data_IF_737367299566
#
_entry.id   IF_737367299566
#
_cell.length_a   1.000
_cell.length_b   1.000
_cell.length_c   1.000
_cell.angle_alpha   90.00
_cell.angle_beta   90.00
_cell.angle_gamma   90.00
#
_symmetry.space_group_name_H-M   'P 1'
#
loop_
_entity.id
_entity.type
_entity.pdbx_description
1 polymer ?
#
# COMPACT_ATOMS: atom_id res chain seq x y z
N UNK A 1 3.03 3.38 17.84
CA UNK A 1 1.88 3.67 17.71
C UNK A 1 0.84 2.96 16.45
N UNK A 2 0.00 3.00 16.42
CA UNK A 2 -1.06 2.77 14.75
C UNK A 2 0.10 3.98 13.94
N UNK A 3 0.48 3.60 12.84
CA UNK A 3 1.17 4.16 11.72
C UNK A 3 -0.36 4.78 11.01
N UNK A 4 0.06 6.12 10.80
CA UNK A 4 -0.65 7.01 10.36
C UNK A 4 -0.17 6.91 8.71
N UNK A 5 -0.83 6.62 7.89
CA UNK A 5 -0.65 5.95 6.22
C UNK A 5 -0.37 7.82 5.80
N UNK A 6 -0.74 8.42 6.28
CA UNK A 6 -0.98 9.98 5.88
C UNK A 6 0.53 10.76 5.81
N UNK A 7 1.19 10.19 7.09
CA UNK A 7 2.69 10.39 7.20
C UNK A 7 3.98 9.76 5.57
N UNK A 8 3.24 8.68 4.97
CA UNK A 8 3.71 7.92 4.61
C UNK A 8 3.71 8.38 3.03
N UNK A 9 4.65 8.48 2.59
CA UNK A 9 5.29 9.04 1.44
C UNK A 9 4.86 7.83 -0.03
N UNK A 10 4.27 7.77 -1.12
CA UNK A 10 4.71 7.20 -2.22
C UNK A 10 5.53 7.23 -2.63
N UNK A 11 6.46 6.04 -3.02
CA UNK A 11 7.29 5.61 -4.13
C UNK A 11 7.29 5.22 -5.46
N UNK A 12 7.63 5.99 -6.02
CA UNK A 12 7.82 6.06 -7.91
C UNK A 12 8.77 5.27 -8.28
N UNK A 13 8.31 4.05 -8.72
CA UNK A 13 9.17 2.89 -8.99
C UNK A 13 9.07 2.53 -10.70
N UNK A 14 10.16 1.75 -11.53
CA UNK A 14 9.56 1.03 -12.87
C UNK A 14 9.96 -0.29 -12.61
N UNK A 15 9.15 -1.23 -13.57
CA UNK A 15 8.83 -2.56 -13.28
C UNK A 15 9.55 -2.53 -14.69
N UNK A 16 10.67 -3.01 -14.70
CA UNK A 16 11.34 -3.75 -16.46
C UNK A 16 10.32 -5.01 -17.32
N UNK A 17 9.80 -5.88 -16.12
CA UNK A 17 9.27 -6.82 -16.35
C UNK A 17 7.73 -6.27 -17.36
N UNK A 18 7.16 -5.63 -16.52
CA UNK A 18 5.57 -4.40 -17.03
C UNK A 18 5.90 -3.80 -18.13
N UNK A 19 7.42 -2.81 -17.71
CA UNK A 19 7.68 -1.61 -18.32
C UNK A 19 6.98 -0.66 -18.57
N UNK A 20 6.52 -0.43 -17.21
CA UNK A 20 5.47 0.66 -16.53
C UNK A 20 5.99 1.48 -15.49
N UNK A 21 5.53 2.09 -15.16
CA UNK A 21 6.36 2.97 -13.45
C UNK A 21 4.71 2.35 -12.45
N UNK A 22 5.02 2.00 -11.59
CA UNK A 22 4.07 2.36 -10.54
C UNK A 22 4.26 3.15 -9.33
N UNK A 23 3.52 3.04 -8.25
CA UNK A 23 3.74 3.16 -7.03
C UNK A 23 3.73 2.34 -6.02
N UNK A 24 4.69 2.16 -4.73
CA UNK A 24 4.80 1.66 -3.63
C UNK A 24 4.24 2.46 -2.77
N UNK A 25 2.95 2.21 -2.06
CA UNK A 25 1.90 2.71 -0.51
C UNK A 25 1.68 2.03 0.36
N UNK A 26 1.88 2.33 1.71
CA UNK A 26 1.67 1.72 2.54
C UNK A 26 0.04 0.78 2.56
N UNK A 27 -0.12 -0.45 2.94
CA UNK A 27 -1.39 -0.72 3.12
C UNK A 27 -0.94 -1.50 4.42
N UNK A 28 -2.50 -2.24 4.97
CA UNK A 28 -2.55 -3.30 5.95
C UNK A 28 -3.40 -4.45 5.17
N UNK A 29 -2.54 -5.47 5.56
CA UNK A 29 -3.72 -7.17 5.40
C UNK A 29 -4.26 -7.17 6.16
N UNK A 30 -5.78 -7.48 6.02
CA UNK A 30 -6.84 -7.69 7.44
C UNK A 30 -7.21 -9.04 7.41
N UNK A 31 -7.36 -9.27 5.85
CA UNK A 31 -7.85 -10.92 5.73
C UNK A 31 -7.70 -11.48 4.59
N UNK A 32 -7.24 -13.11 4.46
CA UNK A 32 -7.13 -13.80 3.55
C UNK A 32 -8.11 -14.45 2.47
N UNK A 33 -8.54 -13.99 1.44
CA UNK A 33 -9.80 -14.67 0.96
C UNK A 33 -9.67 -15.87 0.90
N UNK A 34 -8.89 -16.45 0.38
CA UNK A 34 -9.15 -18.41 0.15
C UNK A 34 -9.28 -18.39 -1.59
N UNK A 35 -9.78 -17.43 -2.23
CA UNK A 35 -9.82 -17.49 -3.38
C UNK A 35 -8.57 -16.94 -3.84
N UNK A 36 -7.99 -18.29 -5.23
CA UNK A 36 -6.84 -18.00 -5.42
C UNK A 36 -6.53 -17.40 -7.55
N UNK A 37 -5.61 -16.83 -7.68
CA UNK A 37 -5.59 -16.62 -8.97
C UNK A 37 -3.82 -16.74 -9.21
N UNK A 38 -3.18 -17.38 -10.38
CA UNK A 38 -1.89 -17.29 -10.40
C UNK A 38 -1.35 -18.24 -9.50
N UNK A 39 0.16 -17.70 -9.43
CA UNK A 39 0.83 -17.94 -7.90
C UNK A 39 0.48 -17.16 -6.40
N UNK A 40 -0.65 -16.74 -6.46
CA UNK A 40 -1.03 -16.01 -5.65
C UNK A 40 -2.49 -16.11 -4.98
N UNK A 41 -2.90 -14.94 -3.95
CA UNK A 41 -4.03 -15.20 -3.45
C UNK A 41 -4.57 -14.05 -3.22
N UNK A 42 -6.18 -13.65 -2.94
CA UNK A 42 -6.42 -12.54 -2.44
C UNK A 42 -6.54 -12.44 -1.09
N UNK A 43 -6.35 -11.18 -0.90
CA UNK A 43 -6.45 -10.30 0.34
C UNK A 43 -7.38 -8.85 0.50
N UNK A 44 -7.78 -9.16 1.37
CA UNK A 44 -8.39 -7.88 2.10
C UNK A 44 -7.48 -7.02 2.46
N UNK A 45 -7.30 -5.55 1.74
CA UNK A 45 -6.80 -4.93 2.31
C UNK A 45 -7.03 -3.44 2.54
N UNK A 46 -6.54 -2.88 3.49
CA UNK A 46 -6.88 -1.39 3.79
C UNK A 46 -5.52 -0.40 3.48
N UNK A 47 -5.86 0.66 2.66
CA UNK A 47 -5.33 1.69 2.48
C UNK A 47 -5.43 2.89 1.97
N UNK A 48 -4.73 3.98 1.92
CA UNK A 48 -5.25 5.21 1.76
C UNK A 48 -5.90 5.16 -0.04
N UNK A 49 -6.76 6.10 0.22
CA UNK A 49 -7.61 6.87 -1.09
C UNK A 49 -6.84 8.05 -1.36
N UNK A 50 -5.88 8.31 -2.59
CA UNK A 50 -4.98 9.13 -2.79
C UNK A 50 -5.41 10.34 -2.94
N UNK A 51 -6.97 10.37 -3.69
CA UNK A 51 -7.74 11.98 -3.98
C UNK A 51 -8.74 12.03 -2.15
N UNK A 52 -8.80 11.43 -1.71
CA UNK A 52 -9.35 11.61 -0.61
C UNK A 52 -8.97 11.43 0.65
N UNK A 53 -7.79 10.95 0.99
CA UNK A 53 -6.97 10.82 1.97
C UNK A 53 -7.47 9.93 2.86
N UNK A 54 -8.97 9.28 2.87
CA UNK A 54 -9.58 8.02 3.09
C UNK A 54 -8.95 7.16 3.86
N UNK A 55 -9.41 6.46 4.65
CA UNK A 55 -8.86 4.89 4.55
C UNK A 55 -10.17 4.09 3.73
N UNK A 56 -9.54 3.17 3.04
CA UNK A 56 -10.52 2.44 2.05
C UNK A 56 -10.14 0.96 2.44
N UNK A 57 -11.24 0.16 1.82
CA UNK A 57 -11.10 -1.44 1.86
C UNK A 57 -10.84 -1.86 0.37
N UNK A 58 -10.00 -2.98 0.00
CA UNK A 58 -10.08 -3.05 -1.45
C UNK A 58 -9.45 -4.37 -1.49
N UNK A 59 -9.62 -5.13 -2.44
CA UNK A 59 -9.46 -6.40 -2.96
C UNK A 59 -7.90 -6.10 -3.62
N UNK A 60 -6.98 -7.21 -3.23
CA UNK A 60 -5.53 -7.36 -3.82
C UNK A 60 -5.36 -8.63 -3.57
N UNK A 61 -3.89 -8.88 -4.46
CA UNK A 61 -3.22 -10.43 -4.61
C UNK A 61 -2.00 -10.43 -3.96
N UNK A 62 -1.75 -11.36 -3.20
CA UNK A 62 -0.63 -11.49 -2.56
C UNK A 62 0.03 -12.69 -2.92
N UNK A 63 0.86 -12.87 -3.62
CA UNK A 63 2.17 -14.38 -4.35
C UNK A 63 2.19 -14.82 -3.44
N UNK A 64 2.51 -15.98 -3.48
CA UNK A 64 2.68 -17.23 -2.67
C UNK A 64 4.14 -16.65 -2.06
N UNK A 65 5.05 -16.35 -2.95
CA UNK A 65 6.92 -16.26 -2.44
C UNK A 65 6.54 -14.97 -1.49
N UNK A 66 5.73 -14.10 -1.67
CA UNK A 66 5.10 -13.25 -0.01
C UNK A 66 4.61 -13.42 0.60
N UNK A 67 3.98 -14.43 0.90
CA UNK A 67 3.25 -14.84 1.91
C UNK A 67 4.51 -15.78 2.34
N UNK A 68 5.60 -16.91 1.76
CA UNK A 68 6.19 -17.61 2.62
C UNK A 68 7.01 -16.91 2.93
N UNK A 69 8.02 -15.98 2.34
CA UNK A 69 8.86 -14.95 3.02
C UNK A 69 7.83 -14.33 4.52
N UNK A 70 6.78 -13.70 4.24
CA UNK A 70 6.32 -13.09 5.63
C UNK A 70 5.80 -14.47 6.95
N UNK A 71 5.44 -15.40 6.29
CA UNK A 71 5.54 -16.27 7.32
C UNK A 71 7.05 -17.22 7.68
N UNK A 72 8.15 -16.87 7.19
CA UNK A 72 9.43 -16.93 7.84
C UNK A 72 9.47 -15.81 8.22
N UNK A 73 9.41 -14.47 8.56
CA UNK A 73 9.65 -13.54 9.56
C UNK A 73 9.23 -13.55 10.80
N UNK A 74 7.76 -14.61 11.17
CA UNK A 74 6.94 -14.88 11.89
C UNK A 74 6.39 -13.56 12.04
N UNK A 75 5.89 -12.90 11.48
CA UNK A 75 4.67 -11.74 10.99
C UNK A 75 3.46 -12.49 10.50
N UNK A 76 2.61 -13.31 11.06
CA UNK A 76 1.34 -14.11 10.88
C UNK A 76 0.66 -14.26 11.39
N UNK A 77 0.21 -13.69 12.28
CA UNK A 77 -0.79 -12.67 12.74
C UNK A 77 -1.68 -11.49 12.01
N UNK A 78 -2.90 -11.44 11.45
CA UNK A 78 -3.86 -10.75 10.67
C UNK A 78 -4.23 -9.84 11.83
N UNK A 79 -4.36 -8.00 11.71
CA UNK A 79 -3.86 -7.57 10.52
C UNK A 79 -2.28 -7.16 10.59
N UNK A 80 -1.63 -7.25 9.32
CA UNK A 80 -0.41 -6.95 8.97
C UNK A 80 -0.17 -5.85 8.73
N UNK A 81 0.85 -4.59 9.02
CA UNK A 81 1.07 -3.69 8.21
C UNK A 81 1.82 -4.62 6.81
N UNK A 82 1.82 -3.82 5.61
CA UNK A 82 2.56 -4.12 4.47
C UNK A 82 2.71 -3.43 3.11
N UNK A 83 3.73 -3.20 2.09
CA UNK A 83 4.09 -2.08 1.02
C UNK A 83 2.67 -2.82 0.05
N UNK A 84 2.16 -2.18 -1.19
CA UNK A 84 1.45 -2.85 -1.60
C UNK A 84 1.72 -1.83 -3.38
N UNK A 85 1.65 -2.32 -4.49
CA UNK A 85 2.03 -2.35 -5.52
C UNK A 85 0.79 -1.45 -6.56
N UNK A 86 0.61 -0.16 -6.67
CA UNK A 86 -0.06 0.61 -7.73
C UNK A 86 0.17 0.95 -9.38
N UNK A 87 -0.56 0.21 -9.67
CA UNK A 87 -0.24 0.13 -11.17
C UNK A 87 -1.81 1.24 -11.73
N UNK A 88 -1.38 2.04 -12.72
CA UNK A 88 -2.01 2.85 -13.54
C UNK A 88 -2.86 1.85 -14.58
N UNK A 89 -4.32 2.40 -14.61
CA UNK A 89 -5.38 1.25 -15.13
C UNK A 89 -6.18 0.19 -13.76
N UNK A 90 -5.40 0.10 -12.80
CA UNK A 90 -5.94 -0.55 -11.51
C UNK A 90 -7.12 0.26 -10.61
N UNK A 91 -8.07 0.09 -10.87
CA UNK A 91 -9.60 0.44 -9.96
C UNK A 91 -9.18 0.65 -8.75
N UNK A 92 -9.25 1.57 -7.88
CA UNK A 92 -9.24 2.10 -7.12
C UNK A 92 -9.95 2.02 -6.01
N UNK A 93 -11.09 2.94 -6.94
CA UNK A 93 -12.21 3.60 -6.35
C UNK A 93 -13.57 3.10 -6.68
N UNK A 94 -13.84 1.93 -7.28
CA UNK A 94 -15.10 1.56 -7.87
C UNK A 94 -15.37 0.26 -7.38
N UNK A 95 -16.06 -0.33 -6.44
CA UNK A 95 -16.74 -1.36 -6.12
C UNK A 95 -17.16 -1.98 -7.04
N UNK A 96 -17.09 -1.62 -8.60
CA UNK A 96 -17.48 -2.32 -9.65
C UNK A 96 -16.20 -3.43 -10.24
N UNK A 97 -15.95 -4.55 -10.07
CA UNK A 97 -15.11 -5.53 -11.05
C UNK A 97 -13.68 -4.94 -11.66
N UNK A 98 -13.09 -5.59 -11.25
CA UNK A 98 -11.88 -5.52 -11.98
C UNK A 98 -10.83 -4.39 -12.27
N UNK A 99 -9.86 -4.84 -10.85
CA UNK A 99 -8.20 -5.06 -10.99
C UNK A 99 -7.62 -4.91 -10.16
N UNK A 100 -6.62 -5.54 -9.65
CA UNK A 100 -6.25 -6.22 -8.73
C UNK A 100 -4.71 -5.26 -8.22
N UNK A 101 -4.94 -4.86 -7.06
CA UNK A 101 -3.68 -3.96 -6.21
C UNK A 101 -2.39 -5.26 -5.98
N UNK A 102 -1.63 -5.37 -6.75
CA UNK A 102 -0.90 -6.44 -6.68
C UNK A 102 0.41 -5.97 -5.46
N UNK A 103 0.30 -7.36 -4.53
CA UNK A 103 1.21 -6.93 -3.30
C UNK A 103 2.19 -7.49 -3.48
N UNK A 104 3.33 -6.98 -4.19
CA UNK A 104 4.73 -7.73 -4.28
C UNK A 104 5.82 -7.07 -3.04
N UNK A 105 6.20 -8.55 -2.19
CA UNK A 105 7.46 -8.49 -1.94
C UNK A 105 8.09 -7.47 -0.97
N UNK A 106 7.98 -7.43 0.37
CA UNK A 106 9.27 -7.39 1.34
C UNK A 106 8.54 -6.08 2.48
N UNK A 107 8.35 -6.51 3.62
CA UNK A 107 8.54 -5.36 4.79
C UNK A 107 8.87 -6.03 5.86
N UNK A 108 9.57 -4.86 6.11
CA UNK A 108 10.43 -4.41 7.34
C UNK A 108 9.80 -3.08 7.93
N UNK A 109 9.24 -2.99 9.17
CA UNK A 109 8.81 -2.35 10.35
C UNK A 109 10.01 -0.97 10.13
N UNK A 110 11.51 -1.65 10.19
CA UNK A 110 12.44 -0.70 10.45
C UNK A 110 13.15 -0.38 9.17
N UNK A 111 12.21 -0.45 8.35
CA UNK A 111 12.64 -0.29 6.93
C UNK A 111 11.24 0.59 6.71
N UNK A 112 10.36 0.98 6.97
CA UNK A 112 8.94 1.54 6.58
C UNK A 112 9.79 2.88 7.47
N UNK A 113 9.98 2.42 8.75
CA UNK A 113 10.74 4.34 8.82
C UNK A 113 11.67 4.86 8.73
N UNK A 114 12.86 3.86 8.12
CA UNK A 114 14.07 4.16 7.62
C UNK A 114 13.50 5.34 6.26
N UNK A 115 12.83 4.18 5.72
CA UNK A 115 12.19 4.47 4.03
C UNK A 115 11.44 6.06 4.11
N UNK A 116 10.13 5.88 5.12
CA UNK A 116 9.80 7.31 5.23
C UNK A 116 10.20 8.24 5.83
N UNK A 117 11.09 7.70 6.77
CA UNK A 117 11.85 8.85 7.41
C UNK A 117 11.06 9.51 8.30
N UNK A 118 10.19 8.78 9.16
CA UNK A 118 9.37 9.39 10.80
C UNK A 118 10.01 9.23 11.17
N UNK A 119 10.55 10.95 11.30
CA UNK A 119 10.95 11.39 12.63
C UNK A 119 10.23 11.40 13.61
N UNK A 120 10.06 11.23 15.01
CA UNK A 120 9.17 11.02 15.87
C UNK A 120 8.81 12.79 16.83
N UNK A 121 9.09 13.87 15.82
CA UNK A 121 8.87 14.67 16.13
C UNK A 121 6.91 15.58 15.72
N UNK A 122 6.94 14.85 17.32
CA UNK A 122 5.76 15.56 17.73
C UNK A 122 4.32 15.58 17.19
N UNK A 123 3.38 15.37 18.51
CA UNK A 123 1.89 14.88 18.02
C UNK A 123 1.26 15.79 16.51
N UNK A 124 1.23 15.59 15.37
CA UNK A 124 0.70 16.84 14.47
C UNK A 124 -0.97 16.77 14.89
N UNK A 125 -1.18 17.77 14.48
CA UNK A 125 -2.97 17.69 14.16
C UNK A 125 -3.19 17.06 13.25
N UNK A 126 -4.53 16.99 12.72
CA UNK A 126 -5.31 16.51 11.79
C UNK A 126 -5.35 17.81 10.66
N UNK A 127 -5.08 18.24 10.83
CA UNK A 127 -4.90 19.62 9.75
C UNK A 127 -3.19 19.91 9.16
N UNK A 128 -1.92 19.35 10.17
CA UNK A 128 -1.20 19.37 10.04
C UNK A 128 -0.80 18.09 9.04
N UNK A 129 -1.42 16.88 9.64
CA UNK A 129 -1.38 15.80 8.99
C UNK A 129 -1.70 15.21 7.39
N UNK A 130 -2.88 16.34 7.62
CA UNK A 130 -3.68 16.47 5.83
C UNK A 130 -2.55 17.57 4.38
N UNK A 131 -2.07 18.04 5.47
CA UNK A 131 -1.44 19.41 4.78
C UNK A 131 0.01 18.11 4.19
N UNK A 132 0.79 17.37 5.06
CA UNK A 132 1.48 16.28 4.61
C UNK A 132 1.29 15.50 3.98
N UNK A 133 0.02 14.99 4.04
CA UNK A 133 -0.60 14.17 2.76
C UNK A 133 -0.86 14.41 1.32
N UNK A 134 -1.40 16.00 1.89
CA UNK A 134 -1.42 16.75 -0.02
C UNK A 134 -0.06 17.04 -0.44
N UNK A 135 0.95 16.73 0.42
CA UNK A 135 2.37 16.81 -0.69
C UNK A 135 3.11 15.63 -0.36
N UNK A 136 2.90 14.93 0.20
CA UNK A 136 3.16 13.36 -0.26
C UNK A 136 2.92 12.99 -1.31
N UNK A 137 1.31 13.03 -1.49
CA UNK A 137 0.38 12.13 -2.68
C UNK A 137 0.37 13.25 -3.79
N UNK A 138 0.85 14.27 -4.21
CA UNK A 138 0.85 15.32 -5.02
C UNK A 138 0.81 14.89 -6.71
N UNK A 139 2.17 13.81 -6.48
CA UNK A 139 3.04 12.94 -7.39
C UNK A 139 1.87 11.98 -8.39
N UNK A 140 1.37 11.03 -7.17
CA UNK A 140 0.69 10.24 -7.44
C UNK A 140 -0.38 10.97 -8.01
N UNK A 141 -1.08 11.66 -7.59
CA UNK A 141 -2.47 12.57 -7.92
C UNK A 141 -2.25 12.58 -8.80
N UNK A 142 -1.58 13.24 -9.40
CA UNK A 142 -0.74 14.48 -10.91
C UNK A 142 -0.92 12.80 -11.66
N UNK A 143 -0.45 12.22 -11.24
CA UNK A 143 -0.30 10.73 -12.30
C UNK A 143 -1.65 9.68 -12.68
N UNK A 144 -2.32 9.92 -11.71
CA UNK A 144 -3.62 8.85 -11.55
C UNK A 144 -4.60 10.30 -12.78
N UNK A 145 -4.12 11.08 -12.72
CA UNK A 145 -5.09 12.21 -13.58
C UNK A 145 -5.04 12.64 -15.18
N UNK A 146 -3.61 12.02 -15.19
CA UNK A 146 -2.60 12.18 -16.60
C UNK A 146 -3.59 10.59 -17.15
#
# INVERSE_FOLDING_TARGET
MPTDFRLIKPIKRFSDYYQKNFYVVPCEILEMLGERRFNGEYVKLKVLNPNSGDLIFVKGLIYDKTLEMIKELGALELPFLTQCCIYKGCNIYNGNENFDLIVYGMFNADILERIFGIDEDGFLTDEQMNEVFNNHYKDLIEWFNS
#
